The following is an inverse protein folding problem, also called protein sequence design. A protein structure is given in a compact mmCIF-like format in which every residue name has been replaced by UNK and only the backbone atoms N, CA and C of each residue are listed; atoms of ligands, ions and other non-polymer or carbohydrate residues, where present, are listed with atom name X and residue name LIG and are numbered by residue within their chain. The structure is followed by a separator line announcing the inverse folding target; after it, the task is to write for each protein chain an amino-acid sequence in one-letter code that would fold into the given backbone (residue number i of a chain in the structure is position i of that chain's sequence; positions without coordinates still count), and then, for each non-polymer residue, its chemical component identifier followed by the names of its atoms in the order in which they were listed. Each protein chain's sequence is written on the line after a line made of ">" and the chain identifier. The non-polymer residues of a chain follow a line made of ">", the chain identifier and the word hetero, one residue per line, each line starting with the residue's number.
data_IF_318692634959
#
_entry.id   IF_318692634959
#
_cell.length_a   1.000
_cell.length_b   1.000
_cell.length_c   1.000
_cell.angle_alpha   90.00
_cell.angle_beta   90.00
_cell.angle_gamma   90.00
#
_symmetry.space_group_name_H-M   'P 1'
#
loop_
_entity.id
_entity.type
_entity.pdbx_description
1 polymer ?
#
# COMPACT_ATOMS: atom_id res chain seq x y z
N UNK A 1 -7.45 -21.82 -15.53
CA UNK A 1 -7.99 -20.83 -14.51
C UNK A 1 -9.04 -21.84 -13.65
N UNK A 2 -10.25 -22.33 -14.75
CA UNK A 2 -11.32 -22.33 -13.79
C UNK A 2 -11.07 -23.36 -13.36
N UNK A 3 -10.66 -24.62 -14.29
CA UNK A 3 -10.60 -25.98 -14.31
C UNK A 3 -9.64 -26.42 -13.13
N UNK A 4 -8.08 -25.46 -12.94
CA UNK A 4 -6.98 -25.23 -12.00
C UNK A 4 -7.59 -25.16 -10.67
N UNK A 5 -8.35 -24.14 -10.84
CA UNK A 5 -9.16 -23.76 -9.35
C UNK A 5 -9.75 -24.81 -8.39
N UNK A 6 -10.76 -25.15 -9.48
CA UNK A 6 -11.82 -26.02 -9.17
C UNK A 6 -11.44 -27.70 -8.45
N UNK A 7 -10.01 -27.96 -9.79
CA UNK A 7 -9.67 -29.15 -9.70
C UNK A 7 -7.97 -29.69 -8.51
N UNK A 8 -7.40 -28.33 -8.41
CA UNK A 8 -6.48 -28.33 -7.57
C UNK A 8 -6.28 -27.42 -6.27
N UNK A 9 -6.46 -26.29 -6.49
CA UNK A 9 -6.43 -25.10 -5.42
C UNK A 9 -7.55 -25.38 -4.47
N UNK A 10 -9.09 -25.40 -4.91
CA UNK A 10 -10.03 -25.01 -3.99
C UNK A 10 -10.38 -26.72 -3.16
N UNK A 11 -9.85 -27.70 -3.79
CA UNK A 11 -9.82 -28.80 -3.02
C UNK A 11 -9.05 -29.36 -2.05
N UNK A 12 -7.94 -28.30 -1.81
CA UNK A 12 -6.84 -28.61 -1.31
C UNK A 12 -7.06 -27.61 0.31
N UNK A 13 -8.06 -26.06 -0.16
CA UNK A 13 -8.55 -24.78 1.04
C UNK A 13 -9.54 -25.13 0.87
N UNK A 14 -10.22 -26.48 0.79
CA UNK A 14 -11.74 -26.56 1.31
C UNK A 14 -12.23 -26.50 3.35
N UNK A 15 -11.04 -27.40 3.54
CA UNK A 15 -11.03 -27.73 4.90
C UNK A 15 -9.85 -26.78 5.83
N UNK A 16 -9.12 -25.53 5.10
CA UNK A 16 -8.29 -25.13 5.74
C UNK A 16 -8.08 -23.55 5.70
N UNK A 17 -9.58 -23.19 4.95
CA UNK A 17 -9.51 -21.85 5.52
C UNK A 17 -10.06 -21.37 6.98
N UNK A 18 -9.67 -19.60 7.10
CA UNK A 18 -9.67 -19.23 8.20
C UNK A 18 -11.25 -19.55 8.64
N UNK A 19 -12.41 -19.50 7.92
CA UNK A 19 -13.63 -20.05 8.42
C UNK A 19 -13.66 -21.45 9.18
N UNK A 20 -13.23 -22.51 8.17
CA UNK A 20 -13.43 -23.83 8.66
C UNK A 20 -12.67 -24.29 9.43
N UNK A 21 -11.07 -23.46 10.00
CA UNK A 21 -10.17 -23.98 10.85
C UNK A 21 -10.74 -23.09 12.50
N UNK A 22 -11.58 -22.05 12.22
CA UNK A 22 -12.35 -21.69 13.39
C UNK A 22 -13.82 -22.26 13.73
N UNK A 23 -14.13 -23.19 12.90
CA UNK A 23 -15.23 -23.93 12.74
C UNK A 23 -15.42 -25.33 13.49
N UNK A 24 -13.58 -25.56 13.48
CA UNK A 24 -13.58 -26.95 13.95
C UNK A 24 -12.99 -26.48 15.34
N UNK A 25 -12.45 -25.47 15.67
CA UNK A 25 -11.90 -25.07 16.88
C UNK A 25 -13.02 -24.87 17.85
N UNK A 26 -13.85 -24.03 17.76
CA UNK A 26 -15.35 -23.64 18.13
C UNK A 26 -16.20 -24.49 18.13
N UNK A 27 -16.34 -25.19 17.26
CA UNK A 27 -17.67 -26.43 16.73
C UNK A 27 -18.83 -25.23 16.81
N UNK A 28 -18.33 -24.46 15.83
CA UNK A 28 -19.46 -24.04 14.83
C UNK A 28 -20.55 -22.99 15.83
N UNK A 29 -19.91 -21.87 16.94
CA UNK A 29 -20.35 -21.58 17.51
C UNK A 29 -21.50 -20.52 16.75
N UNK A 30 -22.67 -20.42 17.47
CA UNK A 30 -24.07 -19.41 17.14
C UNK A 30 -23.61 -18.01 16.22
N UNK A 31 -22.49 -17.44 16.78
CA UNK A 31 -21.75 -16.39 16.12
C UNK A 31 -21.07 -16.74 15.00
N UNK A 32 -20.79 -17.35 14.65
CA UNK A 32 -20.09 -18.20 13.13
C UNK A 32 -21.67 -18.65 12.21
N UNK A 33 -22.60 -19.37 12.64
CA UNK A 33 -23.71 -19.56 11.99
C UNK A 33 -24.19 -18.18 11.76
N UNK A 34 -24.57 -16.65 12.29
CA UNK A 34 -25.43 -15.98 12.42
C UNK A 34 -24.65 -14.89 11.20
N UNK A 35 -23.24 -15.08 11.06
CA UNK A 35 -22.57 -14.56 10.35
C UNK A 35 -22.34 -14.76 9.23
N UNK A 36 -22.50 -16.39 8.86
CA UNK A 36 -22.45 -17.15 7.51
C UNK A 36 -23.48 -17.07 6.74
N UNK A 37 -25.08 -16.25 8.02
CA UNK A 37 -26.44 -16.28 6.62
C UNK A 37 -26.11 -14.64 6.02
N UNK A 38 -24.92 -14.22 6.29
CA UNK A 38 -24.80 -12.89 5.24
C UNK A 38 -26.27 -11.61 5.94
N UNK A 39 -26.74 -11.87 6.27
CA UNK A 39 -28.21 -11.18 6.05
C UNK A 39 -27.87 -9.77 7.40
N UNK A 40 -27.44 -9.93 8.78
CA UNK A 40 -27.37 -9.39 9.82
C UNK A 40 -26.03 -8.57 9.97
N UNK A 41 -25.01 -9.86 9.52
CA UNK A 41 -23.92 -9.47 10.12
C UNK A 41 -22.46 -9.67 8.99
N UNK A 42 -22.07 -8.62 8.79
CA UNK A 42 -20.81 -8.26 7.42
C UNK A 42 -19.80 -8.14 8.18
N UNK A 43 -19.25 -9.59 8.59
CA UNK A 43 -17.87 -9.46 9.01
C UNK A 43 -16.90 -10.06 7.51
N UNK A 44 -16.10 -8.64 7.39
CA UNK A 44 -14.95 -8.83 5.74
C UNK A 44 -14.18 -9.55 6.99
N UNK A 45 -13.63 -9.71 8.48
CA UNK A 45 -12.43 -10.63 8.97
C UNK A 45 -12.26 -11.62 8.66
N UNK A 46 -13.23 -12.75 8.45
CA UNK A 46 -12.83 -14.08 7.57
C UNK A 46 -11.97 -14.10 6.20
N UNK A 47 -12.27 -12.94 5.49
CA UNK A 47 -11.35 -12.68 4.23
C UNK A 47 -10.48 -11.62 3.99
N UNK A 48 -10.54 -10.53 5.32
CA UNK A 48 -9.28 -9.17 4.96
C UNK A 48 -9.21 -9.50 6.53
N UNK A 49 -7.73 -8.80 6.80
CA UNK A 49 -7.28 -8.05 7.83
C UNK A 49 -7.18 -6.76 7.85
N UNK A 50 -7.51 -5.98 7.09
CA UNK A 50 -6.78 -4.53 6.58
C UNK A 50 -8.01 -3.91 7.65
N UNK A 51 -8.25 -2.43 6.95
CA UNK A 51 -8.09 -1.18 7.85
C UNK A 51 -7.11 -0.93 8.62
N UNK A 52 -6.21 -0.55 8.31
CA UNK A 52 -5.37 0.16 8.53
C UNK A 52 -4.36 1.15 8.15
N UNK A 53 -3.29 2.03 8.42
CA UNK A 53 -2.29 2.52 7.84
C UNK A 53 -1.40 2.23 7.91
N UNK A 54 -0.46 1.67 6.67
CA UNK A 54 0.90 1.33 7.02
C UNK A 54 1.77 2.19 7.58
N UNK A 55 2.77 1.56 7.84
CA UNK A 55 3.97 2.80 8.22
C UNK A 55 5.00 2.73 7.11
N UNK A 56 4.29 4.10 6.20
CA UNK A 56 4.85 4.68 4.50
C UNK A 56 6.08 5.60 5.29
N UNK A 57 6.04 5.93 5.89
CA UNK A 57 6.94 6.83 6.81
C UNK A 57 8.33 5.58 6.46
N UNK A 58 8.27 5.01 7.69
CA UNK A 58 9.56 4.09 7.43
C UNK A 58 9.85 3.67 6.19
N UNK A 59 8.91 3.09 5.15
CA UNK A 59 9.37 2.51 4.00
C UNK A 59 10.75 3.80 2.82
N UNK A 60 9.59 5.06 3.46
CA UNK A 60 10.20 6.72 2.41
C UNK A 60 11.34 6.99 2.94
N UNK A 61 11.48 7.14 4.34
CA UNK A 61 12.55 7.50 5.11
C UNK A 61 13.89 6.68 5.67
N UNK A 62 13.67 5.07 5.37
CA UNK A 62 14.42 4.13 5.83
C UNK A 62 14.90 3.43 4.76
N UNK A 63 14.16 2.48 4.03
CA UNK A 63 13.66 1.64 3.06
C UNK A 63 13.57 0.47 3.69
N UNK A 64 13.00 -0.92 2.96
CA UNK A 64 13.01 -2.17 2.98
C UNK A 64 13.94 -2.65 3.82
N UNK A 65 15.62 -2.45 2.98
CA UNK A 65 17.00 -3.20 3.43
C UNK A 65 16.84 -2.44 5.12
N UNK A 66 16.80 -1.53 5.68
CA UNK A 66 16.72 -1.23 6.68
C UNK A 66 16.14 -1.91 7.96
N UNK A 67 14.72 -2.48 7.27
CA UNK A 67 13.79 -3.08 8.15
C UNK A 67 14.18 -4.76 8.16
N UNK A 68 14.71 -5.18 6.82
CA UNK A 68 15.22 -6.41 6.97
C UNK A 68 16.33 -6.46 8.09
N UNK A 69 17.25 -5.44 8.05
CA UNK A 69 18.51 -5.62 8.98
C UNK A 69 18.31 -5.69 10.44
N UNK A 70 16.96 -4.28 10.76
CA UNK A 70 16.63 -4.44 12.21
C UNK A 70 15.66 -6.03 12.46
N UNK A 71 15.09 -6.85 11.37
CA UNK A 71 14.50 -8.18 11.56
C UNK A 71 15.94 -9.21 12.08
N UNK A 72 17.17 -9.09 11.29
CA UNK A 72 17.90 -9.48 11.38
C UNK A 72 18.76 -9.67 12.55
N UNK A 73 18.93 -8.48 13.13
CA UNK A 73 19.57 -8.17 14.28
C UNK A 73 18.59 -8.37 15.70
N UNK A 74 16.99 -8.46 15.68
CA UNK A 74 16.49 -8.88 16.17
C UNK A 74 16.56 -10.47 16.55
N UNK A 75 16.34 -11.32 15.37
CA UNK A 75 16.27 -12.38 15.63
C UNK A 75 17.86 -12.86 16.01
N UNK A 76 18.92 -12.56 16.10
CA UNK A 76 20.20 -12.87 16.48
C UNK A 76 20.58 -12.87 17.77
N UNK A 77 19.23 -11.53 18.03
CA UNK A 77 19.33 -11.53 20.04
C UNK A 77 18.58 -12.57 20.84
N UNK A 78 17.65 -13.28 19.94
CA UNK A 78 17.15 -14.17 20.45
C UNK A 78 17.60 -15.52 21.04
N UNK A 79 17.22 -15.78 22.34
CA UNK A 79 17.76 -17.36 22.94
C UNK A 79 17.29 -18.32 22.48
N UNK A 80 17.06 -19.70 22.82
CA UNK A 80 16.79 -21.20 22.37
C UNK A 80 15.52 -21.64 23.13
N UNK A 81 14.55 -20.42 24.01
CA UNK A 81 13.63 -21.27 24.29
C UNK A 81 12.41 -20.86 23.45
N UNK A 82 11.04 -21.86 23.94
CA UNK A 82 10.15 -22.19 23.09
C UNK A 82 9.25 -20.83 22.27
N UNK A 83 9.36 -20.28 23.57
CA UNK A 83 8.88 -18.49 22.63
C UNK A 83 9.34 -17.91 21.67
N UNK A 84 10.85 -17.93 22.01
CA UNK A 84 12.39 -17.21 21.34
C UNK A 84 12.09 -17.60 19.94
N UNK A 85 11.65 -19.19 19.65
CA UNK A 85 11.96 -19.73 18.70
C UNK A 85 10.50 -19.49 17.57
N UNK A 86 9.31 -19.28 18.39
CA UNK A 86 8.62 -18.35 17.52
C UNK A 86 8.71 -17.19 17.27
N UNK A 87 9.49 -16.35 17.95
CA UNK A 87 10.12 -14.83 17.41
C UNK A 87 10.76 -15.05 16.39
N UNK A 88 11.61 -16.30 16.44
CA UNK A 88 12.78 -16.37 14.91
C UNK A 88 11.67 -16.26 14.11
N UNK A 89 10.75 -17.50 13.47
CA UNK A 89 9.70 -17.68 12.63
C UNK A 89 9.35 -16.51 12.23
N UNK A 90 8.68 -15.69 13.02
CA UNK A 90 7.98 -14.23 12.68
C UNK A 90 9.34 -13.56 12.14
N UNK A 91 10.62 -13.32 12.36
CA UNK A 91 11.04 -12.76 11.75
C UNK A 91 12.21 -13.08 10.93
N UNK A 92 12.33 -14.23 10.57
CA UNK A 92 12.42 -14.62 9.38
C UNK A 92 10.94 -14.97 8.32
N UNK A 93 10.21 -15.09 8.65
CA UNK A 93 9.03 -14.83 7.60
C UNK A 93 9.23 -13.28 7.31
N UNK A 94 9.22 -12.34 8.15
CA UNK A 94 9.36 -10.51 7.75
C UNK A 94 10.71 -10.64 6.64
N UNK A 95 12.05 -11.24 6.52
CA UNK A 95 13.11 -11.17 5.98
C UNK A 95 12.47 -11.59 4.22
N UNK A 96 11.82 -12.76 4.38
CA UNK A 96 11.47 -13.46 3.15
C UNK A 96 10.46 -12.47 2.44
N UNK A 97 9.64 -12.00 2.99
CA UNK A 97 8.34 -11.00 2.63
C UNK A 97 9.11 -9.98 1.89
N UNK A 98 9.94 -9.27 2.88
CA UNK A 98 10.92 -8.15 1.77
C UNK A 98 11.91 -8.70 0.91
N UNK A 99 12.31 -9.58 1.03
CA UNK A 99 13.35 -10.35 -0.04
C UNK A 99 12.51 -10.55 -1.52
N UNK A 100 10.84 -11.25 -1.09
CA UNK A 100 10.07 -11.13 -2.34
C UNK A 100 9.66 -9.68 -3.04
N UNK A 101 9.48 -8.66 -2.07
CA UNK A 101 9.59 -7.23 -2.36
C UNK A 101 10.37 -6.56 -3.02
N UNK A 102 11.89 -6.60 -2.80
CA UNK A 102 13.04 -6.41 -3.49
C UNK A 102 12.91 -7.02 -4.79
N UNK A 103 12.89 -8.26 -4.89
CA UNK A 103 12.85 -9.01 -5.75
C UNK A 103 11.86 -8.50 -7.27
N UNK A 104 10.79 -8.04 -6.54
CA UNK A 104 9.77 -7.74 -7.31
C UNK A 104 10.40 -6.17 -7.92
N UNK A 105 10.07 -5.28 -6.79
CA UNK A 105 11.16 -4.02 -7.42
C UNK A 105 11.92 -4.29 -8.88
N UNK A 106 12.97 -5.15 -8.50
CA UNK A 106 14.57 -5.27 -9.13
C UNK A 106 13.62 -5.90 -10.46
N UNK A 107 12.58 -6.53 -10.92
CA UNK A 107 12.08 -7.16 -11.77
C UNK A 107 11.50 -5.82 -12.76
N UNK A 108 10.64 -4.90 -11.76
CA UNK A 108 10.10 -3.29 -12.80
C UNK A 108 11.27 -2.64 -13.43
N UNK A 109 12.92 -2.74 -12.40
CA UNK A 109 13.86 -2.05 -12.88
C UNK A 109 14.08 -2.29 -14.63
N UNK A 110 13.98 -4.06 -14.20
CA UNK A 110 15.18 -4.83 -16.32
C UNK A 110 13.34 -4.78 -17.19
N UNK A 111 12.52 -4.56 -16.43
CA UNK A 111 11.23 -4.48 -17.68
C UNK A 111 11.77 -2.92 -18.34
N UNK A 112 11.40 -1.85 -17.04
CA UNK A 112 11.48 -0.52 -17.79
C UNK A 112 12.72 -0.64 -18.53
N UNK A 113 14.06 -0.73 -18.28
CA UNK A 113 15.63 -1.10 -19.02
C UNK A 113 15.28 -1.74 -20.14
N UNK A 114 14.83 -2.82 -20.56
CA UNK A 114 14.17 -3.63 -21.38
C UNK A 114 13.41 -2.54 -22.55
N UNK A 115 12.26 -2.23 -22.01
CA UNK A 115 11.37 -1.02 -22.72
C UNK A 115 11.81 0.00 -23.38
N UNK A 116 12.95 0.26 -22.33
CA UNK A 116 13.76 1.65 -22.99
C UNK A 116 14.82 1.27 -24.00
N UNK A 117 15.29 0.29 -23.96
CA UNK A 117 15.70 0.10 -25.30
C UNK A 117 15.43 -0.36 -27.12
N UNK A 118 14.35 -0.61 -26.71
CA UNK A 118 13.20 -0.26 -27.87
C UNK A 118 12.60 0.56 -28.09
N UNK A 119 12.36 1.99 -27.23
CA UNK A 119 12.11 2.71 -27.33
C UNK A 119 12.30 3.94 -28.46
N UNK A 120 11.79 4.30 -29.22
CA UNK A 120 11.87 4.93 -30.75
C UNK A 120 11.72 6.99 -29.77
N UNK A 121 10.79 7.13 -29.13
CA UNK A 121 10.41 8.55 -28.36
C UNK A 121 11.58 9.00 -27.44
N UNK A 122 12.75 9.52 -28.08
CA UNK A 122 13.83 9.93 -27.10
C UNK A 122 13.27 10.61 -25.32
N UNK A 123 12.17 11.12 -25.52
CA UNK A 123 11.74 11.50 -24.12
C UNK A 123 10.86 10.59 -23.39
N UNK A 124 9.67 9.59 -23.94
CA UNK A 124 9.67 8.24 -23.35
C UNK A 124 10.97 7.27 -22.94
N UNK A 125 11.83 7.52 -24.15
CA UNK A 125 12.88 6.17 -23.28
C UNK A 125 13.69 6.82 -21.99
N UNK A 126 13.73 7.81 -21.82
CA UNK A 126 14.22 9.01 -20.55
C UNK A 126 13.68 8.88 -19.84
N UNK A 127 12.01 8.69 -19.47
CA UNK A 127 11.20 8.36 -18.44
C UNK A 127 11.55 6.82 -18.22
N UNK A 128 11.30 5.78 -19.24
CA UNK A 128 11.35 4.43 -18.87
C UNK A 128 12.93 4.40 -18.15
N UNK A 129 14.07 4.65 -18.45
CA UNK A 129 15.41 4.93 -18.20
C UNK A 129 15.29 5.39 -16.52
N UNK A 130 14.63 6.33 -16.37
CA UNK A 130 14.10 7.06 -14.77
C UNK A 130 13.67 5.84 -14.13
N UNK A 131 12.82 5.57 -14.69
CA UNK A 131 11.30 4.75 -13.67
C UNK A 131 12.17 3.21 -13.43
N UNK A 132 13.46 2.31 -14.44
CA UNK A 132 14.29 1.54 -13.91
C UNK A 132 15.01 2.47 -12.92
N UNK A 133 15.70 3.08 -13.18
CA UNK A 133 17.53 3.46 -11.62
C UNK A 133 15.65 3.72 -10.79
N UNK A 134 14.91 4.22 -11.03
CA UNK A 134 13.62 4.32 -8.77
C UNK A 134 13.66 3.05 -8.74
N UNK A 135 13.11 2.18 -9.58
CA UNK A 135 12.85 0.67 -9.16
C UNK A 135 14.25 -0.47 -8.84
N UNK A 136 15.45 0.14 -9.19
CA UNK A 136 16.64 -0.24 -9.09
C UNK A 136 16.85 0.13 -7.32
N UNK A 137 16.11 1.06 -7.11
CA UNK A 137 16.53 1.93 -5.76
C UNK A 137 15.60 1.41 -4.77
N UNK A 138 14.53 1.72 -4.76
CA UNK A 138 13.23 1.94 -4.20
C UNK A 138 12.61 0.72 -4.33
N UNK A 139 11.69 -0.03 -3.27
CA UNK A 139 11.96 0.49 -2.01
C UNK A 139 12.72 0.19 -1.00
N UNK A 140 13.92 -0.12 -1.35
CA UNK A 140 15.13 -1.00 -1.19
C UNK A 140 15.71 -0.24 -0.02
N UNK A 141 16.00 1.12 -0.88
CA UNK A 141 16.83 2.29 0.20
C UNK A 141 15.92 3.21 0.14
N UNK A 142 16.56 4.04 1.21
CA UNK A 142 15.49 5.68 1.46
C UNK A 142 15.33 6.72 -0.31
N UNK A 143 14.00 6.83 -0.32
CA UNK A 143 13.94 7.82 -1.18
C UNK A 143 14.27 9.03 -0.87
N UNK A 144 15.00 9.58 -2.08
CA UNK A 144 15.81 11.10 -2.18
C UNK A 144 15.13 11.89 -2.83
N UNK A 145 14.09 11.41 -3.47
CA UNK A 145 13.33 12.47 -4.57
C UNK A 145 11.51 12.30 -4.30
N UNK A 146 10.50 12.74 -4.47
CA UNK A 146 9.06 12.56 -4.60
C UNK A 146 8.42 11.28 -5.01
N UNK A 147 9.21 11.29 -6.63
CA UNK A 147 8.64 9.96 -7.54
C UNK A 147 9.69 9.07 -6.94
N UNK A 148 10.73 9.00 -6.34
CA UNK A 148 11.29 7.79 -5.90
C UNK A 148 10.14 6.96 -4.36
N UNK A 149 9.88 8.36 -3.61
CA UNK A 149 8.82 7.92 -2.30
C UNK A 149 7.43 7.55 -2.98
N UNK A 150 6.87 7.99 -4.05
CA UNK A 150 5.55 7.52 -4.74
C UNK A 150 5.85 5.99 -4.87
N UNK A 151 6.59 5.72 -6.07
CA UNK A 151 7.33 4.25 -6.44
C UNK A 151 7.38 3.42 -5.51
N UNK A 152 8.15 3.82 -4.56
CA UNK A 152 7.81 2.90 -3.15
C UNK A 152 7.20 2.64 -2.35
N UNK A 153 6.17 3.41 -2.27
CA UNK A 153 4.81 3.30 -1.48
C UNK A 153 3.97 2.51 -2.28
N UNK A 154 3.83 2.68 -3.70
CA UNK A 154 3.09 2.18 -5.30
C UNK A 154 3.63 0.67 -4.82
N UNK A 155 5.12 -0.14 -4.50
CA UNK A 155 5.24 -1.29 -4.49
C UNK A 155 5.17 -1.69 -3.47
N UNK A 156 5.06 -1.01 -2.55
CA UNK A 156 4.62 -2.07 -1.46
C UNK A 156 2.96 -2.25 -1.10
N UNK A 157 2.69 -1.34 -2.02
CA UNK A 157 0.92 -1.19 -1.66
C UNK A 157 0.57 -2.31 -2.20
N UNK A 158 1.15 -2.55 -3.56
CA UNK A 158 0.80 -3.94 -4.23
C UNK A 158 1.64 -5.23 -3.89
N UNK A 159 2.35 -5.05 -3.01
CA UNK A 159 2.70 -6.20 -2.11
C UNK A 159 1.98 -6.56 -0.84
N UNK A 160 1.54 -5.90 -0.81
CA UNK A 160 0.28 -6.03 0.82
C UNK A 160 -1.33 -6.43 -0.34
N UNK A 161 -1.37 -5.68 -1.50
CA UNK A 161 -2.75 -6.41 -2.39
C UNK A 161 -2.28 -8.12 -2.77
N UNK A 162 -1.09 -8.27 -2.33
CA UNK A 162 -0.87 -9.55 -2.40
C UNK A 162 -1.27 -10.40 -1.42
N UNK A 163 -1.17 -10.10 -0.38
CA UNK A 163 -1.64 -11.03 0.64
C UNK A 163 -2.89 -10.93 1.32
N UNK A 164 -3.66 -9.95 1.29
CA UNK A 164 -5.04 -10.10 1.77
C UNK A 164 -6.02 -9.54 0.88
N UNK A 165 -7.47 -9.73 0.89
CA UNK A 165 -8.58 -9.56 0.50
C UNK A 165 -8.88 -7.57 0.22
N UNK A 166 -7.98 -7.04 0.26
CA UNK A 166 -7.69 -5.66 -0.53
C UNK A 166 -8.66 -4.73 -0.18
N UNK A 167 -9.44 -4.26 1.35
CA UNK A 167 -10.38 -3.46 1.70
C UNK A 167 -9.49 -3.00 2.72
N UNK A 168 -9.22 -1.02 2.62
CA UNK A 168 -9.20 -0.30 3.92
C UNK A 168 -7.57 -0.29 4.15
N UNK A 169 -6.59 -0.24 3.17
CA UNK A 169 -5.52 -0.20 3.38
C UNK A 169 -5.75 1.58 2.86
N UNK A 170 -5.45 2.01 3.72
CA UNK A 170 -5.49 3.85 3.67
C UNK A 170 -4.14 4.40 3.69
N UNK A 171 -3.32 5.40 2.64
CA UNK A 171 -2.71 6.01 2.85
C UNK A 171 -1.87 7.02 3.74
N UNK A 172 -3.05 7.34 5.00
CA UNK A 172 -2.66 8.33 5.99
C UNK A 172 -2.37 9.48 5.09
N UNK A 173 -1.41 9.98 6.35
CA UNK A 173 -1.07 11.49 5.77
C UNK A 173 -0.06 11.65 5.04
N UNK A 174 0.14 11.50 3.66
CA UNK A 174 1.13 11.85 2.45
C UNK A 174 1.43 13.36 2.54
N UNK A 175 0.31 13.99 2.60
CA UNK A 175 0.99 15.51 2.47
C UNK A 175 2.12 15.96 2.79
N UNK A 176 2.12 15.57 4.49
CA UNK A 176 2.97 15.22 6.14
C UNK A 176 4.49 14.38 5.36
N UNK A 177 4.26 13.30 5.60
CA UNK A 177 5.23 12.19 5.17
C UNK A 177 6.13 12.87 3.81
N UNK A 178 5.71 13.06 2.96
CA UNK A 178 6.14 13.74 1.32
C UNK A 178 6.66 14.81 0.93
N UNK A 179 6.12 15.83 2.10
CA UNK A 179 6.53 17.40 1.98
C UNK A 179 8.39 17.53 1.47
N UNK A 180 9.45 17.19 2.70
CA UNK A 180 10.27 17.27 2.59
C UNK A 180 11.20 16.76 1.17
N UNK A 181 10.48 15.63 0.53
CA UNK A 181 10.73 15.59 -0.65
C UNK A 181 10.46 16.31 -1.64
N UNK A 182 9.19 16.86 -1.38
CA UNK A 182 8.70 17.86 -2.73
C UNK A 182 8.99 18.83 -2.22
N UNK A 183 9.83 19.70 -1.49
CA UNK A 183 10.34 20.94 -1.18
C UNK A 183 11.49 20.81 -1.47
N UNK A 184 12.47 19.74 -1.48
CA UNK A 184 13.51 19.33 -2.34
C UNK A 184 13.76 19.34 -3.39
N UNK A 185 12.81 19.01 -4.06
CA UNK A 185 12.55 18.40 -5.59
C UNK A 185 12.27 19.64 -6.25
N UNK A 186 11.08 20.63 -5.45
CA UNK A 186 10.97 22.26 -5.87
C UNK A 186 11.98 22.74 -5.96
N UNK A 187 13.10 22.71 -4.99
CA UNK A 187 14.27 23.29 -4.83
C UNK A 187 15.40 23.18 -6.07
N UNK A 188 15.34 21.56 -6.35
CA UNK A 188 16.03 21.08 -7.40
C UNK A 188 15.69 21.55 -8.87
N UNK A 189 14.34 22.24 -8.90
CA UNK A 189 13.44 22.76 -10.69
C UNK A 189 12.70 21.87 -10.71
N UNK A 190 11.92 21.27 -9.91
CA UNK A 190 10.72 20.34 -10.34
C UNK A 190 9.37 21.87 -9.91
N UNK A 191 8.94 21.77 -11.01
CA UNK A 191 7.71 22.40 -11.01
C UNK A 191 6.30 22.12 -10.61
N UNK A 192 5.54 23.21 -10.57
CA UNK A 192 4.03 22.40 -9.03
C UNK A 192 3.39 21.63 -10.16
N UNK A 193 3.40 22.10 -11.91
CA UNK A 193 2.84 21.27 -12.86
C UNK A 193 3.16 19.68 -12.62
N UNK A 194 4.77 19.37 -12.61
CA UNK A 194 5.41 18.32 -12.67
C UNK A 194 5.04 17.31 -11.13
N UNK A 195 4.84 18.32 -10.14
CA UNK A 195 4.52 17.68 -8.97
C UNK A 195 3.00 17.00 -9.34
N UNK A 196 1.97 18.19 -9.56
CA UNK A 196 0.71 17.76 -9.65
C UNK A 196 0.52 16.83 -10.94
N UNK A 197 1.22 16.54 -11.76
CA UNK A 197 1.68 15.14 -12.58
C UNK A 197 1.81 13.89 -11.75
N UNK A 198 3.12 13.93 -11.26
CA UNK A 198 3.52 12.53 -10.49
C UNK A 198 2.10 12.30 -9.36
N UNK A 199 1.59 13.01 -8.85
CA UNK A 199 0.75 13.02 -8.09
C UNK A 199 -0.84 12.10 -8.40
N UNK A 200 -0.98 12.60 -9.71
CA UNK A 200 -1.73 12.29 -10.82
C UNK A 200 -1.36 10.83 -11.27
N UNK A 201 -0.49 11.09 -11.50
CA UNK A 201 -0.02 8.95 -12.08
C UNK A 201 -0.58 8.13 -11.17
N UNK A 202 -0.16 9.13 -9.97
CA UNK A 202 -0.27 8.06 -8.49
C UNK A 202 -1.63 7.55 -8.39
N UNK A 203 -2.67 8.61 -7.96
CA UNK A 203 -3.93 8.45 -7.81
C UNK A 203 -4.61 7.89 -9.35
N UNK A 204 -4.05 7.52 -10.28
CA UNK A 204 -4.49 6.82 -11.33
C UNK A 204 -3.86 4.82 -11.24
N UNK A 205 -2.96 5.17 -10.50
CA UNK A 205 -2.02 3.70 -10.06
C UNK A 205 -3.16 3.27 -9.05
N UNK A 206 -3.52 4.39 -8.36
CA UNK A 206 -4.60 3.50 -7.13
C UNK A 206 -5.64 3.34 -7.41
N UNK A 207 -6.48 4.47 -8.38
CA UNK A 207 -8.01 3.58 -8.93
C UNK A 207 -7.95 2.57 -9.83
N UNK A 208 -6.46 1.89 -10.11
CA UNK A 208 -6.73 1.23 -10.80
C UNK A 208 -6.81 -0.44 -10.35
N UNK A 209 -6.70 -0.09 -8.64
CA UNK A 209 -7.00 -1.28 -7.66
C UNK A 209 -8.20 -1.10 -7.71
N UNK A 210 -9.43 -2.95 -7.91
CA UNK A 210 -10.52 -3.01 -7.39
C UNK A 210 -10.65 -3.90 -7.00
N UNK A 211 -11.03 -4.48 -5.65
CA UNK A 211 -11.15 -5.85 -4.46
C UNK A 211 -12.01 -6.69 -5.87
N UNK A 212 -11.89 -7.72 -5.59
CA UNK A 212 -12.68 -8.55 -5.75
C UNK A 212 -13.44 -9.05 -4.76
N UNK A 213 -14.93 -8.87 -5.23
CA UNK A 213 -15.86 -9.01 -3.56
C UNK A 213 -16.83 -9.96 -4.44
N UNK A 214 -17.35 -10.58 -3.44
CA UNK A 214 -18.76 -11.77 -3.99
C UNK A 214 -20.09 -11.09 -4.43
N UNK A 215 -20.88 -11.88 -5.56
CA UNK A 215 -21.93 -10.94 -5.55
C UNK A 215 -23.00 -9.89 -4.89
N UNK A 216 -22.89 -11.44 -3.50
CA UNK A 216 -23.78 -10.19 -2.19
C UNK A 216 -23.19 -9.05 -2.01
N UNK A 217 -21.68 -9.31 -1.97
CA UNK A 217 -20.93 -7.94 -1.49
C UNK A 217 -20.92 -6.84 -2.75
N UNK A 218 -20.61 -7.00 -3.48
CA UNK A 218 -21.70 -6.34 -4.84
C UNK A 218 -22.67 -5.34 -5.11
N UNK A 219 -24.01 -6.20 -4.40
CA UNK A 219 -25.28 -5.40 -4.37
C UNK A 219 -25.62 -4.53 -2.91
N UNK A 220 -24.30 -5.14 -2.02
CA UNK A 220 -24.24 -4.17 -0.88
C UNK A 220 -23.08 -2.71 -0.57
N UNK A 221 -22.37 -3.08 -1.45
CA UNK A 221 -20.84 -2.01 -1.90
C UNK A 221 -20.34 -1.97 -3.06
N UNK A 222 -21.16 -2.30 -4.11
CA UNK A 222 -20.80 -2.07 -5.79
C UNK A 222 -20.58 -0.71 -6.22
N UNK A 223 -19.34 -0.46 -6.63
CA UNK A 223 -18.92 0.65 -7.06
C UNK A 223 -17.66 1.30 -5.94
N UNK A 224 -17.81 0.79 -4.79
CA UNK A 224 -17.54 1.75 -3.81
C UNK A 224 -15.61 1.25 -3.79
N UNK A 225 -15.36 0.80 -4.22
CA UNK A 225 -13.73 0.00 -4.80
C UNK A 225 -13.01 -0.16 -3.90
N UNK A 226 -11.81 0.46 -2.85
CA UNK A 226 -10.96 -0.34 -2.17
C UNK A 226 -10.94 0.44 -1.12
N UNK A 227 -12.07 1.33 -1.15
CA UNK A 227 -12.17 2.56 0.42
C UNK A 227 -10.38 2.89 0.92
N UNK A 228 -9.54 3.62 0.20
CA UNK A 228 -8.32 3.53 0.32
C UNK A 228 -8.03 5.09 0.80
N UNK A 229 -8.16 5.79 2.33
CA UNK A 229 -8.62 6.97 2.65
C UNK A 229 -6.75 7.84 2.31
N UNK A 230 -7.00 9.03 2.28
CA UNK A 230 -6.12 9.91 2.24
C UNK A 230 -6.58 11.06 3.13
N UNK A 231 -5.72 11.23 3.78
CA UNK A 231 -5.89 12.33 5.06
C UNK A 231 -5.05 14.02 4.54
N UNK A 232 -5.46 14.86 4.49
CA UNK A 232 -4.96 15.84 4.31
C UNK A 232 -5.27 17.04 5.16
N UNK A 233 -4.04 17.47 5.16
CA UNK A 233 -4.01 19.34 6.10
C UNK A 233 -4.36 18.81 7.45
N UNK A 234 -5.32 19.92 8.28
CA UNK A 234 -5.79 19.41 9.68
C UNK A 234 -4.41 20.13 10.59
N UNK A 235 -3.99 19.64 11.56
CA UNK A 235 -2.86 20.26 12.81
C UNK A 235 -1.71 19.14 12.75
N UNK A 236 -0.59 19.59 13.14
CA UNK A 236 0.57 19.20 13.68
C UNK A 236 0.11 18.57 15.50
N UNK A 237 1.34 17.84 15.91
CA UNK A 237 1.12 17.04 17.46
C UNK A 237 1.39 18.03 18.18
N UNK A 238 1.21 19.22 17.93
CA UNK A 238 1.96 20.70 18.90
C UNK A 238 0.85 21.68 18.94
N UNK A 239 -0.37 21.25 18.00
CA UNK A 239 -1.75 22.14 17.37
C UNK A 239 -1.26 23.20 16.63
N UNK A 240 -0.47 23.16 15.72
CA UNK A 240 -0.53 24.40 14.48
C UNK A 240 -0.42 23.74 13.31
N UNK A 241 -0.67 24.82 12.58
CA UNK A 241 -1.52 24.45 11.00
C UNK A 241 -0.54 22.98 10.06
N UNK A 242 -0.75 22.36 9.49
CA UNK A 242 -0.21 21.30 8.84
C UNK A 242 -0.18 21.32 7.30
N UNK A 243 -1.34 22.56 7.26
CA UNK A 243 -1.61 22.52 5.61
C UNK A 243 -0.12 23.05 5.24
N UNK A 244 0.14 22.93 3.89
CA UNK A 244 1.24 22.83 3.46
C UNK A 244 0.91 23.27 1.76
N UNK A 245 1.96 23.68 0.99
CA UNK A 245 1.85 23.30 -0.31
C UNK A 245 1.97 22.29 -1.24
N UNK A 246 2.48 20.89 -0.62
CA UNK A 246 2.39 19.42 -0.98
C UNK A 246 0.34 19.03 -0.98
N UNK A 247 0.00 19.45 0.45
CA UNK A 247 -1.46 19.79 0.34
C UNK A 247 -2.16 20.15 -0.73
N UNK A 248 -2.38 21.44 -0.95
CA UNK A 248 -2.53 22.15 -2.14
C UNK A 248 -2.15 21.21 -3.49
N UNK A 249 -1.24 20.27 -3.80
CA UNK A 249 -0.81 19.68 -4.95
C UNK A 249 -1.27 18.77 -4.99
N UNK A 250 -1.25 18.34 -3.99
CA UNK A 250 -2.86 16.65 -4.11
C UNK A 250 -4.32 17.44 -4.10
N UNK A 251 -5.03 18.32 -3.29
CA UNK A 251 -6.05 19.20 -3.67
C UNK A 251 -6.27 18.88 -4.99
N UNK A 252 -4.77 19.45 -6.03
CA UNK A 252 -5.58 20.07 -7.34
C UNK A 252 -5.43 18.26 -8.12
N UNK A 253 -4.34 17.63 -8.23
CA UNK A 253 -4.76 16.17 -8.48
C UNK A 253 -5.92 15.95 -8.88
N UNK A 254 -6.79 16.14 -7.31
CA UNK A 254 -7.96 15.54 -7.09
C UNK A 254 -8.72 15.52 -8.20
N UNK A 255 -8.78 17.25 -7.81
CA UNK A 255 -9.90 18.37 -8.63
C UNK A 255 -9.57 18.04 -9.86
N UNK A 256 -8.34 17.72 -10.68
CA UNK A 256 -8.39 17.40 -11.72
C UNK A 256 -9.01 16.29 -12.35
N UNK A 257 -8.56 15.16 -11.78
CA UNK A 257 -8.60 14.01 -12.00
C UNK A 257 -10.20 13.13 -11.76
N UNK A 258 -10.80 13.53 -10.60
CA UNK A 258 -12.05 13.10 -10.81
C UNK A 258 -12.33 11.98 -10.16
N UNK A 259 -11.13 11.23 -10.30
CA UNK A 259 -11.26 9.58 -9.41
C UNK A 259 -12.35 9.29 -8.15
N UNK A 260 -12.41 8.39 -7.99
CA UNK A 260 -12.93 7.42 -7.10
C UNK A 260 -11.57 7.24 -5.98
N UNK A 261 -10.40 6.65 -6.42
CA UNK A 261 -9.69 6.57 -5.82
C UNK A 261 -8.41 7.06 -5.93
N UNK A 262 -7.87 7.87 -4.73
CA UNK A 262 -8.07 7.47 -3.41
C UNK A 262 -8.71 8.38 -2.85
N UNK A 263 -9.62 8.14 -1.66
CA UNK A 263 -10.76 8.47 -1.12
C UNK A 263 -9.94 9.59 -0.21
N UNK A 264 -9.77 10.72 -0.57
CA UNK A 264 -9.63 12.43 -0.37
C UNK A 264 -10.48 12.82 0.95
N UNK A 265 -9.59 12.84 1.98
CA UNK A 265 -10.16 13.82 3.54
C UNK A 265 -9.69 14.69 4.14
N UNK A 266 -10.02 15.83 4.07
CA UNK A 266 -9.66 16.68 4.73
C UNK A 266 -10.01 16.50 6.44
N UNK A 267 -8.69 16.96 7.14
CA UNK A 267 -8.95 17.58 8.70
C UNK A 267 -9.39 18.91 8.49
N UNK A 268 -10.15 18.93 9.61
CA UNK A 268 -10.40 20.50 9.54
C UNK A 268 -10.61 20.96 11.15
N UNK A 269 -9.93 21.95 11.56
CA UNK A 269 -9.51 22.65 12.71
C UNK A 269 -10.12 24.33 12.52
N UNK A 270 -11.42 24.31 13.51
CA UNK A 270 -12.11 25.55 13.22
C UNK A 270 -10.91 27.04 13.68
N UNK A 271 -9.74 26.84 14.87
CA UNK A 271 -9.57 28.09 14.71
C UNK A 271 -8.06 28.22 13.99
N UNK A 272 -7.71 27.10 13.72
CA UNK A 272 -6.40 27.07 12.90
C UNK A 272 -6.40 27.00 11.27
N UNK A 273 -7.44 26.44 10.68
CA UNK A 273 -7.54 25.96 9.83
C UNK A 273 -9.03 26.47 9.00
N UNK A 274 -9.61 27.50 8.99
CA UNK A 274 -10.71 28.15 8.74
C UNK A 274 -11.20 28.02 6.94
N UNK A 275 -12.47 27.72 6.88
CA UNK A 275 -12.45 27.61 5.34
C UNK A 275 -12.13 28.81 4.60
#
# INVERSE_FOLDING_TARGET
>A
EIEELNLEIFPYWIDQTIQEVARRIYHNPLRQQVMERFAFLICSKPAALFHTIPNYDSVVNRGLKALKQEAEEKEHALGVSGEDQNKKHFYQAVKLAIEGVLSFAQNLSYEAQRLARTESNANRRRELETMADICATVPGDKSNTLQEALSAIWICKIALHQENANVGLSLGRLDQILYNLYCRDIARGMTVSQAVELIGCFWLKLADHVPLVPDTGEELFGGTGSNQALTLGGVDEQGNDAVNDLTYVMLRATELLRLRDPNVNCRYHPEVNPP
#
